data_IF_113001192334
#
_entry.id   IF_113001192334
#
_cell.length_a   1.000
_cell.length_b   1.000
_cell.length_c   1.000
_cell.angle_alpha   90.00
_cell.angle_beta   90.00
_cell.angle_gamma   90.00
#
_symmetry.space_group_name_H-M   'P 1'
#
loop_
_entity.id
_entity.type
_entity.pdbx_description
1 polymer ?
#
# COMPACT_ATOMS: atom_id res chain seq x y z
N UNK A 1 3.90 -6.15 -1.89
CA UNK A 1 2.89 -6.82 -0.74
C UNK A 1 2.74 -5.64 0.18
N UNK A 2 4.13 -4.65 0.39
CA UNK A 2 4.05 -3.79 1.40
C UNK A 2 2.69 -2.50 1.15
N UNK A 3 3.25 -2.34 -0.18
CA UNK A 3 2.34 -1.22 -0.68
C UNK A 3 0.68 -0.97 -0.62
N UNK A 4 0.40 -2.84 -0.44
CA UNK A 4 -1.41 -3.42 -0.25
C UNK A 4 -1.19 -3.42 1.72
N UNK A 5 -0.08 -3.38 2.42
CA UNK A 5 -0.77 -3.31 3.59
C UNK A 5 -0.78 -1.53 4.17
N UNK A 6 0.18 -0.74 3.05
CA UNK A 6 0.18 1.14 3.27
C UNK A 6 -1.34 1.25 3.10
N UNK A 7 -1.89 0.82 2.26
CA UNK A 7 -3.27 1.08 1.19
C UNK A 7 -4.23 0.66 2.47
N UNK A 8 -4.56 -0.75 2.71
CA UNK A 8 -5.84 -1.32 3.36
C UNK A 8 -5.27 -1.49 4.71
N UNK A 9 -3.96 -1.48 5.81
CA UNK A 9 -3.93 -1.65 6.96
C UNK A 9 -3.77 -3.18 7.02
N UNK A 10 -4.01 -4.36 6.55
CA UNK A 10 -4.12 -5.62 6.48
C UNK A 10 -3.38 -6.49 5.95
N UNK A 11 -2.88 -7.55 6.72
CA UNK A 11 -2.21 -8.38 6.07
C UNK A 11 -2.70 -8.80 4.70
N UNK A 12 -2.03 -9.37 3.78
CA UNK A 12 -2.19 -9.69 2.26
C UNK A 12 -3.37 -11.19 2.69
N UNK A 13 -4.28 -10.92 1.82
CA UNK A 13 -5.38 -12.51 2.31
C UNK A 13 -5.43 -12.74 3.81
N UNK A 14 -5.74 -11.62 3.97
CA UNK A 14 -5.82 -11.98 5.79
C UNK A 14 -7.35 -12.56 6.43
N UNK A 15 -8.24 -12.56 5.35
CA UNK A 15 -9.79 -13.08 5.40
C UNK A 15 -9.56 -14.64 4.66
N UNK A 16 -8.35 -15.50 4.59
CA UNK A 16 -8.27 -16.55 3.94
C UNK A 16 -6.90 -17.41 4.94
N UNK A 17 -7.17 -18.72 5.13
CA UNK A 17 -6.31 -19.44 5.99
C UNK A 17 -4.93 -20.00 5.14
N UNK A 18 -3.78 -19.38 5.82
CA UNK A 18 -2.31 -19.28 5.08
C UNK A 18 -1.70 -21.00 4.68
N UNK A 19 -2.57 -21.66 4.04
CA UNK A 19 -2.01 -23.13 3.61
C UNK A 19 -1.20 -23.23 2.24
N UNK A 20 -1.32 -24.63 2.47
CA UNK A 20 -0.29 -24.67 0.49
C UNK A 20 -1.32 -24.72 -0.65
N UNK A 21 -2.69 -24.85 -0.23
CA UNK A 21 -4.17 -24.65 -1.08
C UNK A 21 -3.98 -22.97 -1.12
N UNK A 22 -3.84 -22.39 -0.66
CA UNK A 22 -3.86 -20.10 -0.88
C UNK A 22 -2.47 -20.40 -1.20
N UNK A 23 -0.80 -20.85 -1.32
CA UNK A 23 0.07 -21.02 -1.94
C UNK A 23 0.18 -21.35 -2.93
N UNK A 24 -0.68 -22.10 -3.71
CA UNK A 24 -1.28 -22.80 -5.04
C UNK A 24 -1.85 -21.72 -5.97
N UNK A 25 -2.99 -21.55 -5.33
CA UNK A 25 -3.52 -20.20 -5.84
C UNK A 25 -2.73 -19.04 -6.13
N UNK A 26 -1.93 -18.82 -5.37
CA UNK A 26 -1.32 -17.32 -5.60
C UNK A 26 0.05 -17.67 -6.49
N UNK A 27 0.71 -18.77 -6.99
CA UNK A 27 1.65 -19.05 -8.15
C UNK A 27 1.22 -19.66 -9.21
N UNK A 28 -0.31 -20.61 -9.08
CA UNK A 28 0.01 -21.28 -10.33
C UNK A 28 -1.72 -20.35 -10.73
N UNK A 29 -2.33 -20.04 -10.28
CA UNK A 29 -3.48 -19.04 -10.37
C UNK A 29 -3.30 -17.92 -10.48
N UNK A 30 -1.90 -17.58 -9.98
CA UNK A 30 -1.77 -15.95 -9.90
C UNK A 30 -2.45 -15.38 -9.34
N UNK A 31 -3.52 -15.61 -8.69
CA UNK A 31 -3.76 -14.72 -7.15
C UNK A 31 -3.37 -13.85 -6.66
N UNK A 32 -4.45 -12.56 -6.45
CA UNK A 32 -3.82 -11.14 -5.97
C UNK A 32 -4.92 -11.21 -4.48
N UNK A 33 -4.27 -10.46 -3.73
CA UNK A 33 -5.85 -9.51 -2.62
C UNK A 33 -6.49 -8.65 -3.39
N UNK A 34 -7.54 -8.98 -2.94
CA UNK A 34 -8.83 -8.25 -3.42
C UNK A 34 -8.54 -6.87 -2.59
N UNK A 35 -8.76 -5.64 -3.13
CA UNK A 35 -9.06 -4.08 -2.54
C UNK A 35 -10.67 -4.62 -1.90
N UNK A 36 -11.18 -4.07 -0.70
CA UNK A 36 -12.26 -4.03 0.26
C UNK A 36 -12.57 -2.87 -0.22
N UNK A 37 -12.09 -1.74 -0.58
CA UNK A 37 -12.58 -0.53 -0.85
C UNK A 37 -12.58 -0.19 -2.21
N UNK A 38 -13.85 0.86 -3.19
CA UNK A 38 -13.52 1.38 -4.77
C UNK A 38 -12.14 1.15 -5.05
N UNK A 39 -11.89 0.69 -6.13
CA UNK A 39 -10.48 0.96 -6.63
C UNK A 39 -10.81 2.71 -7.22
N UNK A 40 -11.59 3.53 -7.49
CA UNK A 40 -11.40 4.79 -8.09
C UNK A 40 -11.40 5.86 -6.48
N UNK A 41 -11.42 5.12 -5.41
CA UNK A 41 -11.17 6.08 -4.98
C UNK A 41 -9.29 5.72 -4.32
N UNK A 42 -8.96 4.71 -4.67
CA UNK A 42 -7.06 4.74 -4.99
C UNK A 42 -6.69 5.74 -6.08
N UNK A 43 -5.56 6.52 -5.74
CA UNK A 43 -4.86 7.22 -6.35
C UNK A 43 -4.29 6.25 -7.51
N UNK A 44 -4.66 6.79 -8.77
CA UNK A 44 -4.69 5.27 -9.73
C UNK A 44 -3.17 5.32 -9.90
N UNK A 45 -2.17 6.45 -9.65
CA UNK A 45 -1.20 6.27 -10.35
C UNK A 45 -0.23 5.39 -9.23
N UNK A 46 -0.79 5.29 -7.89
CA UNK A 46 0.06 4.46 -6.68
C UNK A 46 -0.75 2.91 -7.06
N UNK A 47 -2.41 3.31 -7.12
CA UNK A 47 -2.55 1.52 -7.63
C UNK A 47 -1.35 0.31 -8.80
N UNK A 48 -1.48 1.35 -9.70
CA UNK A 48 -1.01 1.01 -10.82
C UNK A 48 0.56 0.62 -10.84
N UNK A 49 1.46 1.33 -9.53
CA UNK A 49 2.71 1.00 -9.67
C UNK A 49 2.53 -0.39 -8.65
N UNK A 50 1.35 -0.55 -7.86
CA UNK A 50 1.42 -1.43 -6.77
C UNK A 50 0.93 -2.76 -7.91
N UNK A 51 0.41 -2.38 -8.88
CA UNK A 51 -0.29 -3.87 -9.83
C UNK A 51 0.95 -4.02 -10.56
N UNK A 52 1.78 -3.43 -10.37
CA UNK A 52 2.97 -3.72 -11.79
C UNK A 52 3.82 -4.39 -10.56
N UNK A 53 4.28 -4.16 -9.49
CA UNK A 53 5.12 -4.65 -8.12
C UNK A 53 5.01 -6.51 -8.04
N UNK A 54 3.62 -6.45 -8.30
CA UNK A 54 3.24 -7.60 -8.60
C UNK A 54 2.88 -8.65 -9.46
N UNK A 55 2.84 -8.02 -10.40
CA UNK A 55 2.62 -8.35 -11.83
C UNK A 55 3.10 -9.86 -12.25
N UNK A 56 2.25 -10.78 -12.36
CA UNK A 56 2.69 -12.10 -12.82
C UNK A 56 4.23 -12.36 -13.56
N UNK A 57 4.38 -11.41 -14.87
CA UNK A 57 5.49 -11.83 -15.75
C UNK A 57 6.12 -10.52 -14.52
N UNK A 58 7.72 -11.38 -14.47
CA UNK A 58 8.59 -10.31 -13.50
C UNK A 58 9.19 -9.33 -14.23
N UNK A 59 9.19 -9.43 -15.51
CA UNK A 59 9.31 -8.47 -16.53
C UNK A 59 8.58 -7.71 -16.65
N UNK A 60 7.72 -7.74 -16.13
CA UNK A 60 6.68 -6.08 -15.93
C UNK A 60 7.17 -6.03 -14.97
N UNK A 61 7.50 -6.12 -13.71
CA UNK A 61 8.27 -5.66 -12.23
C UNK A 61 8.97 -4.73 -12.69
N UNK A 62 8.92 -3.40 -12.16
CA UNK A 62 9.82 -1.97 -11.83
C UNK A 62 10.58 -2.91 -11.08
N UNK A 63 12.08 -2.14 -11.74
CA UNK A 63 13.20 -2.38 -10.40
C UNK A 63 12.75 -1.56 -9.25
N UNK A 64 13.74 -2.04 -8.10
CA UNK A 64 14.00 -1.43 -7.08
C UNK A 64 14.11 0.47 -7.40
N UNK A 65 15.33 0.25 -8.07
CA UNK A 65 15.45 2.05 -8.08
C UNK A 65 14.69 2.62 -8.99
N UNK A 66 13.68 2.42 -10.21
CA UNK A 66 12.43 2.89 -10.62
C UNK A 66 11.75 3.01 -9.48
N UNK A 67 11.15 2.12 -8.60
CA UNK A 67 10.10 2.39 -7.23
C UNK A 67 10.82 3.25 -6.81
N UNK A 68 11.98 3.80 -6.03
CA UNK A 68 12.55 4.60 -5.46
C UNK A 68 12.45 6.05 -6.21
N UNK A 69 13.08 6.38 -7.64
CA UNK A 69 12.71 7.63 -8.61
C UNK A 69 11.42 7.83 -8.25
N UNK A 70 10.48 6.88 -8.57
CA UNK A 70 9.13 7.86 -8.64
C UNK A 70 8.44 7.91 -7.49
N UNK A 71 8.65 6.99 -6.34
CA UNK A 71 8.20 7.67 -4.84
C UNK A 71 8.74 8.89 -4.39
N UNK A 72 10.14 9.10 -4.33
CA UNK A 72 11.25 10.44 -4.36
C UNK A 72 10.46 11.32 -5.22
N UNK A 73 10.38 11.41 -6.31
CA UNK A 73 9.34 12.19 -7.39
C UNK A 73 7.87 12.90 -6.56
N UNK A 74 7.33 11.46 -6.03
CA UNK A 74 5.86 11.98 -5.41
C UNK A 74 6.04 12.83 -4.34
N UNK A 75 6.81 12.78 -3.38
CA UNK A 75 7.13 13.34 -2.50
C UNK A 75 7.70 14.76 -2.26
N UNK A 76 8.39 14.50 -3.33
CA UNK A 76 9.06 15.91 -3.42
C UNK A 76 7.94 16.57 -4.30
N UNK A 77 7.03 16.23 -5.04
CA UNK A 77 6.04 17.33 -5.88
C UNK A 77 5.18 17.67 -4.49
N UNK A 78 4.55 16.60 -3.76
CA UNK A 78 3.81 16.78 -2.28
C UNK A 78 4.25 17.76 -1.42
N UNK A 79 5.65 17.91 -1.30
CA UNK A 79 5.86 18.85 -0.32
C UNK A 79 6.21 20.36 -0.72
N UNK A 80 5.91 20.03 -2.11
CA UNK A 80 6.09 21.69 -2.78
C UNK A 80 4.59 22.23 -3.24
N UNK A 81 3.86 21.47 -2.90
CA UNK A 81 2.49 21.72 -2.96
C UNK A 81 2.41 22.23 -4.63
N UNK A 82 2.61 21.15 -5.17
CA UNK A 82 2.92 21.44 -6.59
C UNK A 82 1.63 21.33 -7.19
N UNK A 83 0.96 21.57 -8.02
CA UNK A 83 -0.74 21.23 -8.66
C UNK A 83 -0.33 19.94 -9.91
N UNK A 84 0.20 19.03 -9.35
CA UNK A 84 0.20 17.69 -10.76
C UNK A 84 -0.68 16.72 -10.39
N UNK A 85 -0.20 15.92 -11.65
CA UNK A 85 -1.15 14.96 -11.73
C UNK A 85 -1.55 14.05 -10.02
N UNK A 86 -0.47 13.57 -9.62
CA UNK A 86 -0.37 12.80 -8.54
C UNK A 86 -0.70 13.02 -7.60
N UNK A 87 -0.36 14.56 -7.00
CA UNK A 87 -1.04 15.53 -5.72
C UNK A 87 -2.33 15.64 -6.30
N UNK A 88 -3.04 15.88 -7.15
CA UNK A 88 -4.69 16.01 -7.21
C UNK A 88 -5.31 14.91 -7.08
N UNK A 89 -4.87 13.36 -7.32
CA UNK A 89 -4.90 12.30 -6.94
C UNK A 89 -5.39 11.98 -5.67
N UNK A 90 -3.98 12.27 -4.97
CA UNK A 90 -4.12 12.05 -3.48
C UNK A 90 -5.38 13.13 -2.87
N UNK A 91 -4.93 14.44 -2.64
CA UNK A 91 -6.00 15.38 -2.35
C UNK A 91 -7.27 14.90 -2.79
N UNK A 92 -7.93 14.13 -4.03
CA UNK A 92 -9.29 13.64 -4.28
C UNK A 92 -9.26 12.47 -3.38
N UNK A 93 -8.28 11.65 -3.02
CA UNK A 93 -8.75 10.50 -2.36
C UNK A 93 -8.49 10.66 -1.19
N UNK A 94 -8.09 12.12 -0.76
CA UNK A 94 -8.33 12.24 1.28
C UNK A 94 -9.64 13.09 1.48
N UNK A 95 -9.86 13.74 0.43
CA UNK A 95 -11.20 15.02 0.26
C UNK A 95 -12.71 13.63 0.27
N UNK A 96 -12.33 12.62 -0.26
CA UNK A 96 -14.04 11.78 -0.64
C UNK A 96 -14.23 11.17 1.12
N UNK A 97 -13.57 11.69 1.74
CA UNK A 97 -14.34 11.79 3.10
C UNK A 97 -14.80 9.86 3.76
N UNK A 98 -13.82 8.83 3.16
CA UNK A 98 -14.23 7.65 3.76
C UNK A 98 -12.69 7.22 5.03
N UNK A 99 -12.03 7.97 5.63
CA UNK A 99 -11.32 7.77 6.89
C UNK A 99 -11.94 8.78 7.43
N UNK A 100 -12.94 7.91 8.56
CA UNK A 100 -13.03 8.12 9.85
C UNK A 100 -12.34 6.92 10.09
N UNK A 101 -10.84 7.49 10.79
CA UNK A 101 -9.81 6.30 11.41
C UNK A 101 -10.40 5.50 12.60
N UNK A 102 -11.57 5.87 13.21
CA UNK A 102 -12.63 5.33 14.36
C UNK A 102 -13.65 4.36 13.80
N UNK A 103 -13.16 3.76 12.22
CA UNK A 103 -14.30 2.78 11.63
C UNK A 103 -13.70 1.67 11.89
N UNK A 104 -12.21 2.21 11.31
CA UNK A 104 -10.98 0.75 11.34
C UNK A 104 -11.27 0.54 12.97
N UNK A 105 -11.28 1.15 13.86
CA UNK A 105 -11.07 0.79 15.37
C UNK A 105 -11.60 -0.28 15.70
N UNK A 106 -12.96 -0.53 15.56
CA UNK A 106 -14.28 -0.94 16.05
C UNK A 106 -14.01 -2.69 15.31
N UNK A 107 -13.34 -3.11 15.34
CA UNK A 107 -13.05 -4.74 14.26
C UNK A 107 -11.93 -5.35 14.89
N UNK A 108 -12.18 -6.06 16.37
CA UNK A 108 -11.48 -6.90 16.78
C UNK A 108 -9.98 -6.52 17.51
N UNK A 109 -9.85 -6.95 18.80
CA UNK A 109 -9.02 -6.52 19.73
C UNK A 109 -7.39 -7.13 20.16
N UNK A 110 -6.79 -7.55 18.77
CA UNK A 110 -5.05 -8.01 18.55
C UNK A 110 -4.42 -6.35 18.29
N UNK A 111 -4.39 -6.26 18.93
CA UNK A 111 -3.38 -4.63 18.91
C UNK A 111 -1.59 -5.08 18.62
N UNK A 112 -1.27 -4.32 17.07
CA UNK A 112 -0.27 -4.15 17.02
C UNK A 112 0.40 -2.64 17.18
N UNK A 113 0.03 -2.08 18.26
CA UNK A 113 1.18 -0.81 18.47
C UNK A 113 2.37 -0.43 17.84
N UNK A 114 2.33 0.20 16.96
CA UNK A 114 3.51 0.75 16.47
C UNK A 114 4.08 1.96 17.17
N UNK A 115 4.89 1.31 18.75
CA UNK A 115 5.57 2.05 19.85
C UNK A 115 6.50 2.88 18.31
N UNK A 116 6.69 4.31 19.03
CA UNK A 116 7.34 5.34 18.45
C UNK A 116 8.57 5.16 17.14
N UNK A 117 8.95 4.95 16.49
CA UNK A 117 10.05 4.96 15.56
C UNK A 117 11.30 6.26 16.37
N UNK A 118 10.96 7.16 17.25
CA UNK A 118 11.72 7.91 17.18
C UNK A 118 12.68 7.75 18.67
N UNK A 119 12.80 6.35 19.43
CA UNK A 119 13.05 6.29 20.63
C UNK A 119 14.52 5.09 20.18
N UNK A 120 14.60 4.56 19.12
CA UNK A 120 15.78 4.11 18.50
C UNK A 120 17.35 5.30 18.31
N UNK A 121 17.68 5.87 19.57
CA UNK A 121 18.79 6.23 19.78
C UNK A 121 19.72 4.79 18.91
N UNK A 122 20.32 5.29 17.79
CA UNK A 122 21.48 4.90 17.25
C UNK A 122 22.42 5.21 18.02
N UNK A 123 23.50 4.68 18.73
CA UNK A 123 24.15 4.62 19.64
C UNK A 123 25.29 3.82 18.44
N UNK A 124 25.79 4.39 17.43
CA UNK A 124 26.95 3.52 17.27
C UNK A 124 28.41 4.21 18.03
N UNK A 125 29.11 3.20 18.90
CA UNK A 125 30.02 3.14 19.15
C UNK A 125 30.48 1.77 19.96
#
# INVERSE_FOLDING_TARGET
MIMYVVLTGFKPFHTKIHDSDLVKKIVIKHRRPKFYFPEEDIPNDYLNLLKKCWSYSPSLRPDINQIIDLLQDWLTQLDHRSSTRITQQFSKCETSGRANPLDIYYLDEDSYYSKDLTSCQLNFL
#
